data_IF_550056022829
#
_entry.id   IF_550056022829
#
_cell.length_a   1.000
_cell.length_b   1.000
_cell.length_c   1.000
_cell.angle_alpha   90.00
_cell.angle_beta   90.00
_cell.angle_gamma   90.00
#
_symmetry.space_group_name_H-M   'P 1'
#
loop_
_entity.id
_entity.type
_entity.pdbx_description
1 polymer ?
#
# COMPACT_ATOMS: atom_id res chain seq x y z
N UNK A 1 -39.59 -50.19 -10.10
CA UNK A 1 -39.49 -50.16 -9.15
C UNK A 1 -38.39 -49.08 -8.53
N UNK A 2 -38.83 -48.49 -7.57
CA UNK A 2 -38.57 -47.03 -7.27
C UNK A 2 -38.44 -46.95 -5.91
N UNK A 3 -36.97 -46.93 -5.98
CA UNK A 3 -35.69 -46.60 -4.75
C UNK A 3 -36.41 -45.55 -4.14
N UNK A 4 -36.28 -45.43 -2.46
CA UNK A 4 -37.03 -44.59 -2.36
C UNK A 4 -35.68 -43.19 -1.32
N UNK A 5 -36.23 -42.10 -2.25
CA UNK A 5 -34.60 -41.08 -2.06
C UNK A 5 -34.24 -40.57 -1.41
N UNK A 6 -34.64 -41.31 0.45
CA UNK A 6 -34.00 -40.69 1.59
C UNK A 6 -32.82 -41.17 1.75
N UNK A 7 -32.29 -42.35 1.24
CA UNK A 7 -30.81 -42.99 1.26
C UNK A 7 -29.82 -42.30 0.89
N UNK A 8 -29.99 -41.59 -0.28
CA UNK A 8 -29.50 -40.86 -0.80
C UNK A 8 -28.74 -39.64 0.11
N UNK A 9 -29.62 -38.92 0.82
CA UNK A 9 -29.47 -37.44 1.12
C UNK A 9 -28.13 -38.04 2.57
N UNK A 10 -28.54 -39.04 3.27
CA UNK A 10 -28.09 -39.27 4.55
C UNK A 10 -26.14 -40.19 4.06
N UNK A 11 -26.01 -40.11 3.26
CA UNK A 11 -24.55 -40.62 2.79
C UNK A 11 -23.60 -39.86 1.89
N UNK A 12 -24.65 -38.93 1.71
CA UNK A 12 -23.81 -37.42 1.02
C UNK A 12 -23.15 -35.95 2.66
N UNK A 13 -24.00 -36.27 3.19
CA UNK A 13 -23.98 -35.52 4.70
C UNK A 13 -23.01 -36.09 5.11
N UNK A 14 -22.50 -37.30 5.36
CA UNK A 14 -21.47 -38.04 6.12
C UNK A 14 -20.37 -37.60 5.62
N UNK A 15 -19.91 -37.58 4.05
CA UNK A 15 -18.78 -37.20 3.49
C UNK A 15 -18.32 -35.83 3.33
N UNK A 16 -19.45 -35.03 4.04
CA UNK A 16 -18.95 -33.55 4.00
C UNK A 16 -18.07 -33.38 5.24
N UNK A 17 -18.66 -34.21 6.63
CA UNK A 17 -18.06 -33.89 7.63
C UNK A 17 -16.59 -34.47 8.00
N UNK A 18 -16.40 -36.12 7.00
CA UNK A 18 -14.93 -36.56 6.93
C UNK A 18 -13.62 -36.25 6.43
N UNK A 19 -13.78 -34.87 5.56
CA UNK A 19 -12.02 -34.70 5.21
C UNK A 19 -11.97 -32.89 4.70
N UNK A 20 -11.27 -32.59 5.09
CA UNK A 20 -10.57 -31.21 5.06
C UNK A 20 -9.87 -31.31 6.48
N UNK A 21 -8.81 -32.06 7.36
CA UNK A 21 -8.10 -31.99 7.62
C UNK A 21 -6.52 -31.39 7.08
N UNK A 22 -6.64 -30.54 6.80
CA UNK A 22 -5.22 -29.91 5.56
C UNK A 22 -4.12 -29.63 6.77
N UNK A 23 -2.79 -30.40 6.74
CA UNK A 23 -1.80 -30.59 8.32
C UNK A 23 -1.30 -29.03 7.75
N UNK A 24 -1.32 -28.43 9.37
CA UNK A 24 -0.79 -27.36 9.79
C UNK A 24 1.02 -27.55 9.35
N UNK A 25 1.22 -27.12 8.22
CA UNK A 25 2.96 -26.85 7.81
C UNK A 25 3.51 -26.52 9.33
N UNK A 26 4.26 -27.00 10.03
CA UNK A 26 4.74 -26.60 10.95
C UNK A 26 6.16 -25.53 10.95
N UNK A 27 5.58 -24.93 11.20
CA UNK A 27 6.45 -23.23 10.79
C UNK A 27 8.19 -24.04 11.13
N UNK A 28 9.36 -23.47 10.23
CA UNK A 28 10.79 -23.96 11.33
C UNK A 28 10.92 -22.83 12.10
N UNK A 29 11.09 -23.30 13.13
CA UNK A 29 11.73 -22.59 14.13
C UNK A 29 13.09 -21.47 13.64
N UNK A 30 12.39 -19.80 13.66
CA UNK A 30 13.56 -19.01 13.70
C UNK A 30 14.96 -19.26 13.89
N UNK A 31 15.87 -19.17 13.08
CA UNK A 31 17.00 -19.04 13.56
C UNK A 31 18.20 -17.43 14.41
N UNK A 32 17.85 -17.91 15.63
CA UNK A 32 18.34 -17.00 16.60
C UNK A 32 19.45 -16.52 15.79
N UNK A 33 18.99 -14.78 15.43
CA UNK A 33 20.32 -14.00 14.64
C UNK A 33 20.94 -13.26 15.92
N UNK A 34 21.71 -14.07 16.31
CA UNK A 34 23.60 -13.67 16.65
C UNK A 34 23.11 -11.95 17.03
N UNK A 35 23.39 -10.98 17.48
CA UNK A 35 24.13 -9.49 17.50
C UNK A 35 25.37 -9.75 16.54
N UNK A 36 25.20 -8.56 15.35
CA UNK A 36 26.13 -8.47 15.03
C UNK A 36 27.43 -7.92 15.98
N UNK A 37 28.71 -8.07 15.97
CA UNK A 37 30.11 -8.04 16.74
C UNK A 37 29.88 -6.05 16.37
N UNK A 38 29.97 -5.44 17.55
CA UNK A 38 30.75 -4.22 17.81
C UNK A 38 31.72 -3.58 16.42
N UNK A 39 31.70 -3.00 15.42
CA UNK A 39 32.52 -2.38 14.89
C UNK A 39 33.23 -1.34 15.52
N UNK A 40 34.20 -1.47 15.32
CA UNK A 40 35.66 -0.51 15.91
C UNK A 40 35.27 0.82 14.74
N UNK A 41 34.84 2.08 14.97
CA UNK A 41 34.73 3.44 13.94
C UNK A 41 36.27 3.51 14.19
N UNK A 42 36.99 3.57 12.92
CA UNK A 42 38.55 4.19 12.47
C UNK A 42 38.19 5.46 12.35
N UNK A 43 38.50 6.50 13.07
CA UNK A 43 38.65 8.07 12.75
C UNK A 43 39.07 8.43 11.26
N UNK A 44 38.26 8.76 10.53
CA UNK A 44 38.81 9.24 9.21
C UNK A 44 39.79 11.34 9.78
N UNK A 45 40.67 10.77 9.22
CA UNK A 45 41.03 11.68 9.30
C UNK A 45 40.75 13.13 7.93
N UNK A 46 40.49 14.44 8.52
CA UNK A 46 40.17 15.47 7.66
C UNK A 46 41.24 15.78 6.74
N UNK A 47 41.64 15.36 5.19
CA UNK A 47 42.23 16.59 4.33
C UNK A 47 41.78 17.32 4.33
N UNK A 48 41.93 18.37 4.04
CA UNK A 48 41.95 20.01 3.90
C UNK A 48 42.70 20.07 2.17
N UNK A 49 42.28 20.24 1.79
CA UNK A 49 42.56 21.00 0.42
C UNK A 49 41.76 21.42 -0.61
N UNK A 50 41.75 22.84 0.29
CA UNK A 50 40.68 24.25 -0.34
C UNK A 50 41.34 24.81 -2.35
N UNK A 51 40.77 24.44 -3.40
CA UNK A 51 41.06 24.63 -4.33
C UNK A 51 40.17 25.59 -4.74
N UNK A 52 40.56 26.73 -5.02
CA UNK A 52 39.74 27.98 -4.81
C UNK A 52 39.44 27.96 -6.69
N UNK A 53 37.83 27.59 -7.03
CA UNK A 53 37.79 27.84 -8.83
C UNK A 53 37.14 28.91 -8.76
N UNK A 54 37.88 30.18 -9.57
CA UNK A 54 37.06 31.19 -9.78
C UNK A 54 35.92 31.43 -10.52
N UNK A 55 35.03 32.20 -9.89
CA UNK A 55 33.43 32.01 -10.27
C UNK A 55 33.86 32.73 -11.38
N UNK A 56 33.33 31.40 -12.26
CA UNK A 56 32.06 31.75 -13.96
C UNK A 56 31.55 33.19 -13.64
N UNK A 57 30.82 34.06 -14.04
CA UNK A 57 30.22 35.16 -14.24
C UNK A 57 28.67 34.00 -14.82
N UNK A 58 27.86 34.02 -13.91
CA UNK A 58 26.71 33.09 -14.86
C UNK A 58 25.61 34.25 -15.83
N UNK A 59 25.75 33.55 -16.48
CA UNK A 59 24.67 33.69 -18.06
C UNK A 59 23.57 34.35 -17.04
N UNK A 60 23.20 35.37 -17.23
CA UNK A 60 21.85 36.60 -17.28
C UNK A 60 20.57 35.57 -17.20
N UNK A 61 19.28 35.19 -16.41
CA UNK A 61 18.21 34.80 -17.02
C UNK A 61 17.71 34.75 -18.57
N UNK A 62 17.62 34.64 -19.50
CA UNK A 62 17.11 34.70 -20.49
C UNK A 62 15.30 34.26 -20.07
N UNK A 63 14.23 34.80 -19.80
CA UNK A 63 13.05 35.45 -19.55
C UNK A 63 12.72 34.31 -20.71
N UNK A 64 12.78 32.83 -20.66
CA UNK A 64 11.93 32.34 -21.54
C UNK A 64 10.06 32.55 -21.10
N UNK A 65 9.64 33.51 -21.83
CA UNK A 65 8.16 33.82 -21.87
C UNK A 65 7.86 32.05 -22.31
N UNK A 66 7.84 31.22 -21.38
CA UNK A 66 7.15 29.89 -21.40
C UNK A 66 5.50 30.06 -21.56
N UNK A 67 5.43 30.27 -22.81
CA UNK A 67 3.44 30.15 -23.03
C UNK A 67 3.06 29.26 -22.84
N UNK A 68 2.22 28.70 -21.46
CA UNK A 68 2.29 27.91 -20.95
C UNK A 68 0.31 27.35 -22.61
N UNK A 69 0.91 25.69 -22.60
CA UNK A 69 0.01 25.48 -23.36
C UNK A 69 -1.26 25.58 -23.00
N UNK A 70 -2.45 26.36 -23.63
CA UNK A 70 -3.96 26.03 -23.07
C UNK A 70 -4.19 24.74 -23.11
N UNK A 71 -4.36 24.43 -21.67
CA UNK A 71 -5.26 23.40 -21.11
C UNK A 71 -5.67 22.30 -22.09
N UNK A 72 -5.67 21.86 -22.72
CA UNK A 72 -6.71 20.87 -23.69
C UNK A 72 -7.61 20.28 -22.38
N UNK A 73 -9.11 20.40 -22.63
CA UNK A 73 -10.32 20.00 -21.69
C UNK A 73 -9.96 18.64 -21.49
N UNK A 74 -9.76 18.42 -20.44
CA UNK A 74 -10.05 16.86 -20.02
C UNK A 74 -10.86 16.08 -20.82
N UNK A 75 -10.69 14.61 -21.05
CA UNK A 75 -12.07 14.42 -21.59
C UNK A 75 -12.95 14.00 -20.60
N UNK A 76 -14.11 14.34 -20.78
CA UNK A 76 -14.68 13.98 -19.59
C UNK A 76 -15.67 12.92 -19.30
N UNK A 77 -14.97 12.36 -18.13
CA UNK A 77 -14.88 11.43 -17.19
C UNK A 77 -16.30 11.06 -16.72
N UNK A 78 -16.98 9.63 -16.94
CA UNK A 78 -18.00 9.39 -16.84
C UNK A 78 -18.17 9.33 -14.86
N UNK A 79 -18.67 9.86 -14.07
CA UNK A 79 -18.73 9.84 -13.09
C UNK A 79 -19.66 8.76 -12.78
N UNK A 80 -19.09 7.57 -11.87
CA UNK A 80 -20.23 6.34 -11.46
C UNK A 80 -21.19 7.32 -10.41
N UNK A 81 -22.31 6.96 -10.47
CA UNK A 81 -23.31 7.07 -9.53
C UNK A 81 -23.21 6.90 -8.37
N UNK A 82 -23.44 7.04 -7.24
CA UNK A 82 -23.59 6.26 -5.74
C UNK A 82 -24.44 5.36 -5.44
N UNK A 83 -25.16 5.12 -6.37
CA UNK A 83 -26.22 4.50 -6.33
C UNK A 83 -26.50 3.06 -6.99
N UNK A 84 -24.75 2.50 -7.95
CA UNK A 84 -24.72 1.62 -8.47
C UNK A 84 -24.05 0.28 -7.91
N UNK A 85 -23.39 0.89 -6.43
CA UNK A 85 -22.87 0.14 -5.51
C UNK A 85 -24.43 -0.20 -4.28
N UNK A 86 -24.55 -1.31 -4.10
CA UNK A 86 -25.59 -1.92 -2.94
C UNK A 86 -24.83 -2.61 -1.90
N UNK A 87 -24.08 -1.74 -1.48
CA UNK A 87 -23.22 -2.27 -0.14
C UNK A 87 -23.51 -1.18 1.06
N UNK A 88 -23.98 -1.69 2.45
CA UNK A 88 -24.38 -0.83 3.41
C UNK A 88 -22.68 -0.55 4.24
N UNK A 89 -22.58 0.55 3.67
CA UNK A 89 -21.29 1.46 4.11
C UNK A 89 -21.42 1.86 5.71
N UNK A 90 -20.71 1.46 6.88
CA UNK A 90 -20.42 2.35 7.64
C UNK A 90 -19.56 3.35 7.73
N UNK A 91 -20.19 4.27 8.50
CA UNK A 91 -19.25 5.65 7.89
C UNK A 91 -17.26 5.69 8.33
N UNK A 92 -16.92 6.03 7.17
CA UNK A 92 -15.33 6.51 7.64
C UNK A 92 -14.85 7.05 8.43
N UNK A 93 -14.13 6.62 9.27
CA UNK A 93 -13.63 6.92 10.58
C UNK A 93 -12.45 7.08 10.43
N UNK A 94 -11.45 8.08 10.20
CA UNK A 94 -10.30 8.68 9.69
C UNK A 94 -9.03 7.88 10.91
N UNK A 95 -8.07 6.83 10.81
CA UNK A 95 -6.94 6.14 11.71
C UNK A 95 -6.62 7.72 12.35
N UNK A 96 -6.38 7.12 14.08
CA UNK A 96 -5.57 8.57 14.52
C UNK A 96 -4.56 8.30 14.71
N UNK A 97 -3.63 9.67 14.29
CA UNK A 97 -2.39 10.15 14.21
C UNK A 97 -1.52 9.24 15.33
N UNK A 98 -0.20 8.74 15.17
CA UNK A 98 0.61 8.42 16.40
C UNK A 98 0.87 9.22 17.50
N UNK A 99 1.04 9.24 18.41
CA UNK A 99 1.06 9.75 19.69
C UNK A 99 2.75 10.56 19.44
N UNK A 100 3.56 10.21 18.73
CA UNK A 100 4.71 10.27 18.50
C UNK A 100 5.19 9.91 16.83
N UNK A 101 6.16 11.31 16.38
CA UNK A 101 6.72 10.81 15.45
C UNK A 101 7.82 10.18 15.00
N UNK A 102 8.25 9.53 14.06
CA UNK A 102 9.30 8.29 14.33
C UNK A 102 9.64 8.67 13.23
N UNK A 103 11.46 8.41 13.12
CA UNK A 103 12.31 8.80 12.21
C UNK A 103 11.95 7.94 10.66
N UNK A 104 13.00 8.23 9.82
CA UNK A 104 12.48 7.61 8.44
C UNK A 104 13.27 6.45 8.58
N UNK A 105 12.39 5.13 8.24
CA UNK A 105 13.58 3.91 8.68
C UNK A 105 12.84 3.18 10.24
N UNK A 106 12.38 4.25 11.14
CA UNK A 106 12.19 3.56 12.26
C UNK A 106 11.06 2.74 12.55
N UNK A 107 11.36 1.29 13.03
CA UNK A 107 10.25 0.95 13.51
C UNK A 107 9.26 1.61 14.27
N UNK A 108 7.97 1.27 14.03
CA UNK A 108 6.65 1.92 14.70
C UNK A 108 6.55 0.23 16.23
N UNK A 109 6.38 0.44 17.44
CA UNK A 109 6.22 -0.52 17.87
C UNK A 109 4.83 -1.00 18.16
N UNK A 110 3.88 0.15 17.52
CA UNK A 110 2.58 -0.25 18.00
C UNK A 110 2.12 -0.92 16.49
N UNK A 111 2.35 -0.96 15.44
CA UNK A 111 2.32 -1.31 14.26
C UNK A 111 3.05 -2.16 13.80
N UNK A 112 4.39 -2.64 14.41
CA UNK A 112 5.20 -3.54 13.63
C UNK A 112 5.24 -3.20 12.04
N UNK A 113 5.66 -1.85 11.89
CA UNK A 113 6.17 -1.19 10.48
C UNK A 113 6.46 -0.48 10.75
N UNK A 114 7.73 -0.24 9.38
CA UNK A 114 8.49 0.94 9.89
C UNK A 114 7.76 2.52 8.88
N UNK A 115 8.49 3.35 9.40
CA UNK A 115 8.05 4.67 8.99
C UNK A 115 8.51 5.47 8.10
N UNK A 116 8.00 5.37 6.58
CA UNK A 116 8.60 5.74 5.18
C UNK A 116 8.13 7.25 4.98
N UNK A 117 7.61 8.29 5.80
CA UNK A 117 7.90 9.19 5.74
C UNK A 117 6.15 10.19 6.30
N UNK A 118 5.70 11.05 6.18
CA UNK A 118 4.61 11.69 6.88
C UNK A 118 3.08 11.45 6.22
N UNK A 119 2.33 11.43 7.17
CA UNK A 119 1.25 11.06 7.06
C UNK A 119 0.53 11.85 6.21
N UNK A 120 0.27 11.57 4.96
CA UNK A 120 -0.88 13.19 4.27
C UNK A 120 -1.99 12.75 4.85
N UNK A 121 -2.75 13.75 5.07
CA UNK A 121 -4.25 14.66 5.65
C UNK A 121 -5.40 14.30 4.23
N UNK A 122 -6.01 13.78 3.99
CA UNK A 122 -6.97 13.30 2.67
C UNK A 122 -8.14 13.23 3.02
N UNK A 123 -9.34 13.78 3.00
CA UNK A 123 -10.67 14.60 2.46
C UNK A 123 -11.32 13.20 1.95
N UNK A 124 -11.95 11.93 2.62
CA UNK A 124 -12.43 10.85 1.62
C UNK A 124 -13.47 11.76 0.85
N UNK A 125 -14.07 12.86 1.02
CA UNK A 125 -15.03 13.25 0.63
C UNK A 125 -14.86 13.81 -0.78
N UNK A 126 -13.71 14.44 -0.46
CA UNK A 126 -13.08 14.90 -1.89
C UNK A 126 -11.84 14.44 -2.67
N UNK A 127 -11.62 13.10 -2.06
CA UNK A 127 -10.72 12.48 -2.75
C UNK A 127 -11.10 11.54 -4.13
N UNK A 128 -10.47 10.85 -4.90
CA UNK A 128 -10.83 10.90 -5.81
C UNK A 128 -9.37 9.64 -6.90
N UNK A 129 -10.14 8.37 -7.27
CA UNK A 129 -8.92 7.84 -8.04
C UNK A 129 -9.32 7.87 -9.70
N UNK A 130 -8.62 8.32 -10.70
CA UNK A 130 -9.01 8.59 -12.02
C UNK A 130 -8.21 6.96 -12.29
N UNK A 131 -8.75 6.62 -13.22
CA UNK A 131 -8.55 5.68 -14.22
C UNK A 131 -8.59 6.12 -15.29
N UNK A 132 -7.41 6.32 -16.61
CA UNK A 132 -7.66 7.19 -17.34
C UNK A 132 -6.44 6.13 -18.25
N UNK A 133 -5.93 6.25 -19.18
CA UNK A 133 -5.13 5.71 -20.78
C UNK A 133 -5.91 5.13 -21.65
N UNK A 134 -5.01 3.75 -22.10
CA UNK A 134 -5.78 2.83 -22.45
C UNK A 134 -6.78 2.33 -21.80
N UNK A 135 -7.85 2.66 -21.96
CA UNK A 135 -8.89 2.58 -21.34
C UNK A 135 -10.52 2.42 -22.19
N UNK A 136 -11.34 1.54 -22.66
CA UNK A 136 -12.31 1.86 -23.11
C UNK A 136 -13.26 2.96 -22.92
N UNK A 137 -13.31 2.86 -21.33
CA UNK A 137 -14.24 3.97 -20.23
C UNK A 137 -13.06 4.43 -19.54
N UNK A 138 -13.18 5.72 -19.43
CA UNK A 138 -12.33 6.67 -17.77
C UNK A 138 -13.04 6.55 -17.15
N UNK A 139 -12.65 6.28 -16.01
CA UNK A 139 -13.31 6.01 -14.60
C UNK A 139 -12.77 6.96 -13.97
N UNK A 140 -13.67 7.39 -13.11
CA UNK A 140 -13.58 8.34 -11.48
C UNK A 140 -14.31 7.71 -10.40
N UNK A 141 -13.75 7.00 -9.51
CA UNK A 141 -14.36 6.21 -8.29
C UNK A 141 -13.73 7.07 -7.25
N UNK A 142 -15.18 6.86 -6.49
CA UNK A 142 -14.96 7.62 -5.09
C UNK A 142 -14.15 6.19 -3.91
N UNK A 143 -13.88 6.91 -2.66
CA UNK A 143 -13.55 6.05 -1.74
C UNK A 143 -14.70 5.04 -1.11
N UNK A 144 -15.94 5.55 -1.01
CA UNK A 144 -16.67 4.72 -1.10
C UNK A 144 -17.04 3.52 -2.10
N UNK A 145 -17.19 4.03 -3.34
CA UNK A 145 -17.34 2.80 -4.33
C UNK A 145 -15.91 1.70 -4.43
N UNK A 146 -15.18 2.35 -4.08
CA UNK A 146 -13.52 1.24 -3.61
C UNK A 146 -13.95 0.75 -2.71
N UNK A 147 -14.72 1.30 -1.31
CA UNK A 147 -15.34 0.14 -0.12
C UNK A 147 -16.27 -0.86 -0.56
N UNK A 148 -16.80 -0.88 -1.55
CA UNK A 148 -18.29 -1.29 -1.97
C UNK A 148 -17.77 -2.58 -3.12
N UNK A 149 -16.25 -2.80 -2.92
CA UNK A 149 -15.42 -3.66 -3.92
C UNK A 149 -15.27 -4.40 -3.11
N UNK A 150 -15.35 -6.28 -3.87
CA UNK A 150 -15.13 -7.02 -3.31
C UNK A 150 -13.62 -7.40 -2.24
N UNK A 151 -13.27 -7.20 -1.34
CA UNK A 151 -12.78 -7.19 0.00
C UNK A 151 -11.77 -8.04 -0.40
N UNK A 152 -10.61 -8.26 -0.42
CA UNK A 152 -9.36 -9.13 -0.43
C UNK A 152 -8.30 -9.23 0.41
N UNK A 153 -8.16 -9.97 0.90
CA UNK A 153 -6.86 -10.08 1.90
C UNK A 153 -5.32 -10.83 1.66
N UNK A 154 -4.26 -10.03 1.65
CA UNK A 154 -3.14 -10.63 1.30
C UNK A 154 -1.76 -10.87 2.59
N UNK A 155 -1.55 -11.68 2.80
CA UNK A 155 -0.38 -11.71 3.90
C UNK A 155 1.02 -11.62 2.69
N UNK A 156 1.84 -10.55 2.59
CA UNK A 156 3.20 -10.56 1.96
C UNK A 156 4.17 -9.55 2.53
N UNK A 157 5.48 -10.01 1.90
CA UNK A 157 6.29 -8.63 2.65
C UNK A 157 6.54 -7.76 1.40
N UNK A 158 6.36 -6.43 2.39
CA UNK A 158 6.95 -5.47 1.48
C UNK A 158 8.56 -5.05 1.77
N UNK A 159 9.36 -4.88 0.27
CA UNK A 159 10.37 -5.22 0.57
C UNK A 159 10.67 -3.22 0.19
N UNK A 160 11.28 -2.55 1.07
CA UNK A 160 12.02 -1.55 0.22
C UNK A 160 13.15 -1.34 0.25
N UNK A 161 13.84 -1.70 -0.59
CA UNK A 161 15.21 -2.02 -1.04
C UNK A 161 16.26 -1.06 0.08
N UNK A 162 17.46 -1.94 0.36
CA UNK A 162 18.80 -0.93 1.16
C UNK A 162 17.74 -0.31 2.15
N UNK A 163 16.45 0.13 2.95
CA UNK A 163 15.68 0.42 3.73
C UNK A 163 15.45 -0.52 4.82
N UNK A 164 14.32 -1.08 4.65
CA UNK A 164 13.55 -2.37 5.31
C UNK A 164 12.52 -3.75 4.76
N UNK A 165 12.36 -4.15 5.17
CA UNK A 165 11.32 -5.48 5.32
C UNK A 165 10.10 -5.67 5.87
N UNK A 166 9.00 -5.34 5.61
CA UNK A 166 7.79 -5.76 6.32
C UNK A 166 7.06 -6.88 5.99
N UNK A 167 6.53 -7.76 7.40
CA UNK A 167 5.54 -9.10 6.92
C UNK A 167 4.09 -8.13 7.63
N UNK A 168 3.20 -8.24 6.61
CA UNK A 168 2.22 -8.08 7.32
C UNK A 168 1.04 -8.59 6.12
N UNK A 169 -0.17 -8.37 6.78
CA UNK A 169 -1.57 -9.00 6.14
C UNK A 169 -2.44 -7.14 5.80
N UNK A 170 -1.99 -7.22 4.10
CA UNK A 170 -2.85 -6.04 3.37
C UNK A 170 -4.63 -6.52 3.28
N UNK A 171 -5.35 -5.46 2.84
CA UNK A 171 -6.52 -5.38 2.70
C UNK A 171 -6.58 -4.57 1.75
N UNK A 172 -7.64 -4.85 0.59
CA UNK A 172 -8.40 -3.60 -0.47
C UNK A 172 -9.23 -4.36 -0.91
#
# INVERSE_FOLDING_TARGET
MKAPATVVFVTLVALILAGCVAPQATAPASPNLEPPATATMVPATPTAAATSVPATPAPSPTSLDAETPAATPWPTVASVTTGDFPCDLTRWVAPTPPPVTYSFGELDPTTGLHVTGNAQVIDPLTWRLEITGTVATPLMVTLDQIRCMPRQEIHCTLVCPETFEDTTTWAG
#
